data_IF_975726733928
#
_entry.id   IF_975726733928
#
_cell.length_a   1.000
_cell.length_b   1.000
_cell.length_c   1.000
_cell.angle_alpha   90.00
_cell.angle_beta   90.00
_cell.angle_gamma   90.00
#
_symmetry.space_group_name_H-M   'P 1'
#
loop_
_entity.id
_entity.type
_entity.pdbx_description
1 polymer ?
#
# COMPACT_ATOMS: atom_id res chain seq x y z
N UNK A 1 -1.95 21.23 -6.35
CA UNK A 1 -1.75 21.04 -4.80
C UNK A 1 -1.72 19.88 -4.39
N UNK A 2 -2.56 19.44 -4.39
CA UNK A 2 -3.51 17.84 -4.12
C UNK A 2 -2.82 17.12 -5.15
N UNK A 3 -2.33 17.05 -6.13
CA UNK A 3 -1.59 16.07 -7.21
C UNK A 3 -0.37 15.68 -6.61
N UNK A 4 0.19 16.87 -6.51
CA UNK A 4 1.77 16.60 -5.51
C UNK A 4 1.73 16.16 -4.09
N UNK A 5 0.74 16.04 -3.41
CA UNK A 5 0.28 15.16 -2.19
C UNK A 5 0.47 14.16 -2.60
N UNK A 6 -1.04 13.90 -3.48
CA UNK A 6 -1.26 12.26 -4.10
C UNK A 6 -0.14 11.69 -4.44
N UNK A 7 0.79 12.53 -5.69
CA UNK A 7 1.96 12.07 -5.72
C UNK A 7 3.25 11.42 -4.57
N UNK A 8 3.73 12.12 -3.66
CA UNK A 8 4.22 11.99 -2.51
C UNK A 8 3.78 11.02 -1.76
N UNK A 9 2.15 10.90 -0.91
CA UNK A 9 1.77 10.08 -0.39
C UNK A 9 1.98 8.61 -1.48
N UNK A 10 1.98 8.19 -2.56
CA UNK A 10 2.06 7.62 -3.29
C UNK A 10 3.33 6.47 -3.65
N UNK A 11 4.41 7.24 -3.50
CA UNK A 11 5.58 7.15 -3.37
C UNK A 11 6.22 6.60 -1.96
N UNK A 12 5.14 7.34 -0.57
CA UNK A 12 5.80 6.73 0.42
C UNK A 12 5.54 5.24 0.41
N UNK A 13 4.13 4.93 0.10
CA UNK A 13 3.88 3.31 -0.12
C UNK A 13 4.57 2.71 -1.03
N UNK A 14 5.44 3.03 -1.88
CA UNK A 14 6.24 2.70 -2.17
C UNK A 14 7.15 1.45 -1.71
N UNK A 15 7.39 2.19 -0.28
CA UNK A 15 8.31 1.25 0.82
C UNK A 15 7.69 0.58 0.92
N UNK A 16 6.28 0.19 0.78
CA UNK A 16 5.76 -1.75 0.81
C UNK A 16 6.41 -2.52 -0.05
N UNK A 17 7.34 -2.39 -1.28
CA UNK A 17 8.14 -3.66 -1.81
C UNK A 17 8.87 -3.73 -1.26
N UNK A 18 9.86 -3.55 0.17
CA UNK A 18 10.33 -4.39 0.83
C UNK A 18 9.87 -5.86 1.16
N UNK A 19 8.66 -5.87 0.97
CA UNK A 19 7.95 -6.85 1.73
C UNK A 19 8.83 -8.22 0.66
N UNK A 20 9.35 -7.83 -0.46
CA UNK A 20 9.87 -8.84 -1.48
C UNK A 20 11.20 -9.47 -1.02
N UNK A 21 11.56 -9.07 -0.10
CA UNK A 21 12.71 -9.98 0.65
C UNK A 21 12.53 -10.78 1.71
N UNK A 22 11.31 -10.64 1.84
CA UNK A 22 10.69 -12.04 2.97
C UNK A 22 10.13 -12.75 1.97
N UNK A 23 9.61 -12.62 1.29
CA UNK A 23 8.50 -13.61 0.53
C UNK A 23 9.14 -15.22 0.06
N UNK A 24 10.31 -15.15 -0.11
CA UNK A 24 10.98 -16.51 -0.31
C UNK A 24 11.05 -17.50 0.77
N UNK A 25 11.07 -16.80 2.05
CA UNK A 25 11.82 -17.37 3.66
C UNK A 25 10.21 -17.69 4.22
N UNK A 26 9.20 -17.12 3.69
CA UNK A 26 7.83 -17.64 4.07
C UNK A 26 7.53 -18.77 4.51
N UNK A 27 7.03 -19.16 5.89
CA UNK A 27 7.25 -20.87 6.27
C UNK A 27 8.64 -21.43 6.23
N UNK A 28 9.72 -20.24 6.22
CA UNK A 28 10.99 -20.73 6.95
C UNK A 28 11.23 -21.53 8.18
N UNK A 29 12.36 -21.86 8.54
CA UNK A 29 12.39 -22.69 9.67
C UNK A 29 13.78 -22.12 10.63
N UNK A 30 14.45 -20.77 10.01
CA UNK A 30 15.60 -20.18 10.59
C UNK A 30 14.50 -18.66 11.35
N UNK A 31 15.38 -18.47 12.59
CA UNK A 31 15.05 -17.69 12.99
C UNK A 31 14.86 -16.16 12.27
N UNK A 32 13.61 -15.36 12.38
CA UNK A 32 13.30 -14.11 11.60
C UNK A 32 12.80 -14.58 10.50
N UNK A 33 12.26 -16.10 10.46
CA UNK A 33 11.22 -16.39 8.87
C UNK A 33 10.02 -15.56 9.25
N UNK A 34 9.23 -15.19 8.23
CA UNK A 34 7.78 -15.06 8.49
C UNK A 34 7.16 -16.54 8.79
N UNK A 35 6.05 -16.44 9.63
CA UNK A 35 4.96 -17.97 9.58
C UNK A 35 4.17 -17.62 8.06
N UNK A 36 4.00 -18.83 7.94
CA UNK A 36 3.02 -19.35 6.31
C UNK A 36 2.46 -18.10 6.31
N UNK A 37 1.32 -17.84 7.48
CA UNK A 37 0.37 -17.15 6.90
C UNK A 37 0.38 -15.90 6.34
N UNK A 38 1.84 -15.14 6.33
CA UNK A 38 2.12 -14.09 6.07
C UNK A 38 2.22 -13.92 4.79
N UNK A 39 2.43 -14.91 4.01
CA UNK A 39 3.08 -14.88 2.51
C UNK A 39 1.59 -14.09 1.77
N UNK A 40 0.19 -14.14 1.91
CA UNK A 40 -0.45 -13.58 0.93
C UNK A 40 -0.58 -12.11 1.54
N UNK A 41 -0.10 -11.52 3.03
CA UNK A 41 0.21 -10.47 3.46
C UNK A 41 1.18 -9.49 2.43
N UNK A 42 2.49 -10.15 2.54
CA UNK A 42 3.73 -10.00 1.62
C UNK A 42 3.63 -9.91 0.73
N UNK A 43 2.75 -10.65 -0.28
CA UNK A 43 2.80 -10.46 -1.59
C UNK A 43 2.17 -9.36 -1.72
N UNK A 44 0.72 -9.36 -1.19
CA UNK A 44 0.17 -8.07 -1.25
C UNK A 44 1.08 -6.63 -1.11
N UNK A 45 1.57 -6.38 -0.08
CA UNK A 45 2.61 -5.28 0.12
C UNK A 45 3.40 -4.76 -0.92
N UNK A 46 4.10 -6.18 -1.59
CA UNK A 46 4.92 -6.11 -2.83
C UNK A 46 4.38 -6.03 -4.10
N UNK A 47 3.21 -6.04 -4.65
CA UNK A 47 3.15 -5.88 -5.32
C UNK A 47 2.47 -4.52 -5.26
N UNK A 48 1.51 -4.39 -4.42
CA UNK A 48 1.22 -2.31 -4.08
C UNK A 48 2.49 -1.52 -4.27
N UNK A 49 3.43 -1.85 -2.72
CA UNK A 49 4.67 -0.65 -3.40
C UNK A 49 5.08 -1.02 -4.83
N UNK A 50 5.26 -1.94 -5.36
CA UNK A 50 6.23 -2.29 -6.75
C UNK A 50 5.35 -1.18 -7.51
N UNK A 51 3.69 -1.31 -7.90
CA UNK A 51 3.03 -1.05 -8.76
C UNK A 51 2.41 0.38 -7.94
N UNK A 52 2.86 0.99 -6.54
CA UNK A 52 3.03 2.29 -6.21
C UNK A 52 3.31 3.24 -7.25
N UNK A 53 4.46 2.03 -8.15
CA UNK A 53 6.03 3.77 -8.94
C UNK A 53 4.68 3.68 -10.16
N UNK A 54 3.82 3.40 -11.01
CA UNK A 54 3.37 3.23 -11.89
C UNK A 54 2.20 3.90 -11.59
N UNK A 55 1.14 3.89 -10.30
CA UNK A 55 0.58 4.82 -10.21
C UNK A 55 0.79 6.48 -9.74
N UNK A 56 2.03 6.46 -9.23
CA UNK A 56 3.29 7.50 -8.90
C UNK A 56 2.88 8.42 -10.23
N UNK A 57 3.81 7.46 -11.42
CA UNK A 57 3.73 8.49 -12.75
C UNK A 57 1.86 8.37 -13.18
N UNK A 58 0.93 7.84 -13.34
CA UNK A 58 -0.54 8.20 -13.62
C UNK A 58 -0.90 9.26 -12.88
N UNK A 59 -0.37 9.57 -11.86
CA UNK A 59 -0.96 10.92 -11.02
C UNK A 59 -0.29 11.92 -11.34
N UNK A 60 1.11 11.79 -12.15
CA UNK A 60 1.45 12.63 -13.04
C UNK A 60 1.49 13.53 -14.61
N UNK A 61 1.18 11.86 -15.11
CA UNK A 61 1.48 12.31 -16.14
C UNK A 61 0.25 11.99 -17.70
N UNK A 62 -0.56 11.39 -16.82
CA UNK A 62 -1.75 10.81 -17.42
C UNK A 62 -3.28 11.19 -16.91
N UNK A 63 -4.12 11.39 -17.90
CA UNK A 63 -5.77 11.95 -17.59
C UNK A 63 -6.26 10.70 -18.73
N UNK A 64 -7.86 10.75 -18.43
CA UNK A 64 -9.21 10.10 -18.78
C UNK A 64 -9.77 9.54 -17.60
N UNK A 65 -11.00 8.92 -18.03
CA UNK A 65 -11.25 8.68 -16.28
C UNK A 65 -10.88 7.25 -16.09
N UNK A 66 -9.96 6.50 -17.20
CA UNK A 66 -9.11 5.30 -16.70
C UNK A 66 -8.43 5.35 -15.66
N UNK A 67 -7.46 6.18 -15.62
CA UNK A 67 -6.24 6.99 -14.78
C UNK A 67 -7.09 7.49 -13.32
N UNK A 68 -8.43 7.71 -13.58
CA UNK A 68 -9.14 7.88 -11.96
C UNK A 68 -9.64 7.17 -11.49
N UNK A 69 -10.30 6.16 -12.17
CA UNK A 69 -10.31 4.59 -12.14
C UNK A 69 -9.37 3.97 -11.43
N UNK A 70 -8.25 3.82 -12.17
CA UNK A 70 -7.14 3.30 -11.46
C UNK A 70 -6.73 3.56 -10.30
N UNK A 71 -6.63 4.99 -10.03
CA UNK A 71 -6.20 5.52 -8.77
C UNK A 71 -7.32 4.78 -7.91
N UNK A 72 -8.80 5.11 -7.96
CA UNK A 72 -8.98 4.71 -7.11
C UNK A 72 -9.40 3.19 -6.62
N UNK A 73 -9.51 2.04 -7.53
CA UNK A 73 -9.57 1.17 -7.35
C UNK A 73 -7.91 0.33 -6.91
N UNK A 74 -6.96 0.71 -7.65
CA UNK A 74 -5.72 0.47 -6.72
C UNK A 74 -5.63 1.15 -4.93
N UNK A 75 -5.91 1.86 -4.54
CA UNK A 75 -5.92 2.62 -3.42
C UNK A 75 -7.12 1.54 -2.68
N UNK A 76 -8.10 1.15 -2.65
CA UNK A 76 -9.38 0.46 -2.36
C UNK A 76 -8.57 -0.80 -2.03
N UNK A 77 -7.85 -1.48 -2.97
CA UNK A 77 -7.32 -2.84 -2.95
C UNK A 77 -6.19 -3.03 -1.86
N UNK A 78 -5.25 -1.87 -2.07
CA UNK A 78 -4.21 -1.65 -0.75
C UNK A 78 -4.61 -1.47 0.66
N UNK A 79 -5.94 -0.66 0.59
CA UNK A 79 -6.69 -0.41 2.07
C UNK A 79 -7.03 -2.11 2.72
N UNK A 80 -7.44 -2.87 1.50
CA UNK A 80 -8.25 -4.32 2.11
C UNK A 80 -7.24 -4.85 2.28
N UNK A 81 -5.87 -4.44 1.68
CA UNK A 81 -5.01 -5.30 1.92
C UNK A 81 -4.45 -5.08 3.65
N UNK A 82 -3.53 -3.98 3.16
CA UNK A 82 -3.45 -3.57 4.88
C UNK A 82 -4.00 -3.58 5.78
N UNK A 83 -5.62 -4.35 5.81
CA UNK A 83 -6.57 -4.30 6.87
C UNK A 83 -6.46 -6.03 7.05
N UNK A 84 -6.16 -6.64 5.99
CA UNK A 84 -5.90 -8.36 5.55
C UNK A 84 -4.67 -8.82 7.17
N UNK A 85 -3.59 -7.82 6.14
CA UNK A 85 -2.44 -7.93 7.62
C UNK A 85 -2.67 -7.70 8.57
N UNK A 86 -3.13 -6.90 8.93
CA UNK A 86 -3.64 -6.59 10.13
C UNK A 86 -4.30 -7.74 11.22
N UNK A 87 -5.46 -8.16 10.21
CA UNK A 87 -5.60 -9.37 10.75
C UNK A 87 -5.11 -10.91 10.94
N UNK A 88 -3.49 -10.92 9.69
CA UNK A 88 -2.93 -11.75 10.25
C UNK A 88 -1.97 -11.88 11.14
N UNK A 89 -1.74 -10.23 11.60
CA UNK A 89 -0.83 -9.88 12.47
C UNK A 89 -1.37 -10.28 13.99
N UNK A 90 -2.71 -10.14 14.32
CA UNK A 90 -3.04 -10.27 15.52
C UNK A 90 -3.87 -12.06 15.68
N UNK A 91 -3.80 -12.70 14.51
CA UNK A 91 -3.59 -13.72 14.65
C UNK A 91 -2.63 -14.88 14.40
N UNK A 92 -1.65 -14.66 13.99
CA UNK A 92 -0.25 -15.40 13.29
C UNK A 92 0.42 -14.44 13.47
N UNK A 93 1.02 -13.66 14.66
CA UNK A 93 1.99 -12.45 15.24
C UNK A 93 3.36 -12.96 14.71
N UNK A 94 3.97 -12.27 14.02
CA UNK A 94 5.38 -12.25 13.61
C UNK A 94 6.20 -11.07 14.05
N UNK A 95 6.51 -11.09 15.42
CA UNK A 95 7.07 -10.14 16.48
C UNK A 95 8.64 -9.85 15.85
N UNK A 96 9.64 -10.79 14.97
CA UNK A 96 10.74 -10.25 14.50
C UNK A 96 10.70 -9.28 13.51
N UNK A 97 9.44 -9.10 12.70
CA UNK A 97 9.44 -8.20 11.63
C UNK A 97 9.17 -6.29 11.90
N UNK A 98 10.82 -6.01 11.76
CA UNK A 98 11.16 -4.53 12.18
C UNK A 98 10.19 -3.14 11.94
N UNK A 99 9.48 -3.62 11.00
CA UNK A 99 8.46 -2.57 10.83
C UNK A 99 7.23 -2.70 12.14
N UNK A 100 7.01 -3.88 12.78
CA UNK A 100 6.32 -4.67 13.80
C UNK A 100 6.75 -3.96 15.46
N UNK A 101 8.11 -3.78 15.44
CA UNK A 101 8.62 -3.85 16.39
C UNK A 101 8.76 -2.31 16.31
N UNK A 102 9.09 -1.23 15.71
CA UNK A 102 8.74 0.12 15.75
C UNK A 102 8.12 0.97 15.56
N UNK A 103 7.29 0.41 14.68
CA UNK A 103 5.64 1.25 14.81
C UNK A 103 3.98 0.27 15.32
N UNK A 104 4.43 -0.29 16.12
CA UNK A 104 3.31 -1.45 16.43
C UNK A 104 2.47 -2.17 15.01
N UNK A 105 1.12 -2.27 15.25
CA UNK A 105 0.02 -2.62 15.01
C UNK A 105 -0.48 -1.08 14.24
N UNK A 106 0.29 0.19 14.76
CA UNK A 106 -0.24 1.20 14.19
C UNK A 106 0.06 1.58 12.64
N UNK A 107 0.83 0.41 12.16
CA UNK A 107 1.41 0.98 10.82
C UNK A 107 0.39 0.23 9.71
N UNK A 108 -0.52 -0.87 10.01
CA UNK A 108 -0.95 -1.14 8.80
C UNK A 108 -2.42 0.25 8.91
N UNK A 109 -2.85 0.75 10.22
CA UNK A 109 -3.73 1.65 9.80
C UNK A 109 -3.07 2.82 9.80
N UNK A 110 -2.10 3.53 9.42
CA UNK A 110 -1.45 4.56 9.11
C UNK A 110 -1.26 4.16 6.99
N UNK A 111 -0.80 3.18 6.73
CA UNK A 111 -1.08 3.04 5.91
C UNK A 111 -2.08 3.28 4.87
N UNK A 112 -3.50 2.31 5.33
CA UNK A 112 -4.95 2.66 5.04
C UNK A 112 -5.14 3.71 5.17
N UNK A 113 -4.98 4.69 6.13
CA UNK A 113 -4.96 6.35 6.55
C UNK A 113 -4.51 6.94 4.93
N UNK A 114 -3.10 6.84 4.75
CA UNK A 114 -2.25 6.94 3.74
C UNK A 114 -3.19 6.84 1.92
N UNK A 115 -3.79 5.76 1.75
CA UNK A 115 -4.65 5.30 0.66
C UNK A 115 -6.20 6.21 0.81
N UNK A 116 -6.65 5.68 1.92
CA UNK A 116 -7.94 7.00 2.48
C UNK A 116 -7.61 8.14 1.92
N UNK A 117 -6.63 9.24 2.36
CA UNK A 117 -5.82 10.13 1.72
C UNK A 117 -5.96 10.79 0.13
N UNK A 118 -5.25 9.80 -0.25
CA UNK A 118 -5.35 9.54 -1.34
C UNK A 118 -6.79 9.38 -2.22
N UNK A 119 -7.26 8.43 -1.95
CA UNK A 119 -8.72 8.70 -2.70
C UNK A 119 -9.90 9.67 -2.20
N UNK A 120 -9.60 10.76 -1.22
CA UNK A 120 -10.03 11.60 -0.76
C UNK A 120 -10.03 12.66 -1.88
N UNK A 121 -8.74 12.91 -1.65
CA UNK A 121 -8.11 13.75 -2.83
C UNK A 121 -8.24 14.06 -4.40
N UNK A 122 -8.55 12.59 -4.35
CA UNK A 122 -8.92 12.44 -5.60
C UNK A 122 -10.06 12.40 -6.17
N UNK A 123 -11.10 12.22 -5.16
CA UNK A 123 -12.75 12.94 -5.42
C UNK A 123 -12.45 14.26 -5.78
N UNK A 124 -11.78 15.03 -4.86
CA UNK A 124 -12.03 16.68 -5.17
C UNK A 124 -12.61 16.81 -6.35
N UNK A 125 -13.46 18.31 -6.79
CA UNK A 125 -13.84 18.47 -7.88
C UNK A 125 -12.76 18.79 -8.71
N UNK A 126 -11.89 19.78 -8.57
CA UNK A 126 -10.66 20.33 -8.95
C UNK A 126 -9.85 19.25 -9.35
N UNK A 127 -9.10 18.38 -8.52
CA UNK A 127 -8.72 17.30 -8.58
C UNK A 127 -9.53 16.35 -10.01
N UNK A 128 -10.23 15.95 -9.77
CA UNK A 128 -11.11 15.66 -10.60
C UNK A 128 -11.22 15.20 -11.81
N UNK A 129 -11.70 16.87 -12.42
CA UNK A 129 -11.76 17.54 -12.93
C UNK A 129 -10.38 17.15 -14.15
N UNK A 130 -9.32 17.95 -13.22
CA UNK A 130 -7.75 17.89 -13.92
C UNK A 130 -7.44 16.16 -14.55
N UNK A 131 -8.05 15.44 -13.91
CA UNK A 131 -7.95 13.78 -14.78
C UNK A 131 -8.86 14.02 -15.64
N UNK A 132 -9.97 14.57 -15.64
CA UNK A 132 -11.14 14.23 -16.72
C UNK A 132 -11.04 14.64 -18.14
N UNK A 133 -10.89 16.07 -17.95
CA UNK A 133 -10.38 17.04 -18.93
C UNK A 133 -9.10 16.71 -19.82
#
# INVERSE_FOLDING_TARGET
>A
MHRKLMFILTLMLSGRAMTLAFILRTGGATPGDPPSAWLMPLVGDAIIGVTALWIAFLILKKTGLWVWTAIIVWNALAIWDALSAFIIHITNPWPEFFMIELLGPSMFFAASAMHLAIIVLACQSDVRKSFLD
#
